data_IF_150692796863
#
_entry.id   IF_150692796863
#
_cell.length_a   1.000
_cell.length_b   1.000
_cell.length_c   1.000
_cell.angle_alpha   90.00
_cell.angle_beta   90.00
_cell.angle_gamma   90.00
#
_symmetry.space_group_name_H-M   'P 1'
#
loop_
_entity.id
_entity.type
_entity.pdbx_description
1 polymer ?
#
# COMPACT_ATOMS: atom_id res chain seq x y z
N UNK A 1 0.84 5.35 -3.34
CA UNK A 1 -0.50 5.54 -3.90
C UNK A 1 -0.30 7.17 -3.46
N UNK A 2 -0.96 8.18 -4.92
CA UNK A 2 -0.71 9.77 -4.66
C UNK A 2 -1.91 9.53 -4.91
N UNK A 3 -2.75 10.98 -4.25
CA UNK A 3 -4.40 10.99 -4.60
C UNK A 3 -4.35 12.49 -4.03
N UNK A 4 -4.94 13.29 -4.51
CA UNK A 4 -5.88 14.57 -4.34
C UNK A 4 -7.51 14.34 -3.59
N UNK A 5 -7.89 15.46 -2.12
CA UNK A 5 -8.65 15.38 -1.65
C UNK A 5 -8.33 14.53 -0.56
N UNK A 6 -10.15 14.06 -0.19
CA UNK A 6 -10.03 13.09 0.50
C UNK A 6 -9.35 11.76 0.58
N UNK A 7 -8.89 11.30 2.05
CA UNK A 7 -7.90 10.12 1.90
C UNK A 7 -9.22 8.88 1.25
N UNK A 8 -8.73 7.93 0.68
CA UNK A 8 -9.20 6.59 0.37
C UNK A 8 -9.54 6.01 1.22
N UNK A 9 -11.10 5.38 1.77
CA UNK A 9 -11.25 4.57 2.65
C UNK A 9 -10.81 3.01 2.57
N UNK A 10 -9.94 2.44 2.98
CA UNK A 10 -9.34 1.48 2.33
C UNK A 10 -9.52 0.32 3.95
N UNK A 11 -10.18 0.70 4.40
CA UNK A 11 -10.86 -0.03 5.85
C UNK A 11 -11.21 -1.47 5.35
N UNK A 12 -10.88 -2.88 6.10
CA UNK A 12 -11.66 -4.11 6.02
C UNK A 12 -11.16 -4.53 4.97
N UNK A 13 -10.21 -4.11 4.35
CA UNK A 13 -9.10 -5.32 3.04
C UNK A 13 -8.14 -6.12 3.32
N UNK A 14 -8.77 -7.54 3.33
CA UNK A 14 -7.58 -8.51 3.90
C UNK A 14 -7.07 -8.41 3.17
N UNK A 15 -5.87 -8.62 3.90
CA UNK A 15 -4.26 -8.46 3.43
C UNK A 15 -3.78 -7.33 3.14
N UNK A 16 -4.46 -6.33 3.74
CA UNK A 16 -3.91 -4.81 3.28
C UNK A 16 -3.42 -4.19 4.55
N UNK A 17 -2.19 -3.92 4.91
CA UNK A 17 -1.67 -3.29 5.77
C UNK A 17 -1.14 -1.69 5.38
N UNK A 18 -1.61 -0.78 6.21
CA UNK A 18 -1.31 0.95 5.80
C UNK A 18 0.27 0.85 6.92
N UNK A 19 1.55 1.12 5.72
CA UNK A 19 3.11 1.68 6.29
C UNK A 19 3.14 3.11 6.72
N UNK A 20 2.10 3.81 6.00
CA UNK A 20 2.24 5.58 6.03
C UNK A 20 1.11 5.73 5.41
N UNK A 21 0.52 6.90 5.88
CA UNK A 21 -0.25 7.64 5.52
C UNK A 21 -0.28 9.20 5.57
N UNK A 22 0.13 9.87 4.90
CA UNK A 22 0.50 11.58 5.36
C UNK A 22 0.55 12.45 3.67
N UNK A 23 0.06 13.44 3.97
CA UNK A 23 0.12 14.22 2.62
C UNK A 23 -0.27 13.94 1.18
N UNK A 24 -1.31 13.42 1.42
CA UNK A 24 -1.68 13.08 0.03
C UNK A 24 -1.00 11.38 -0.69
N UNK A 25 -0.06 10.85 0.33
CA UNK A 25 0.77 9.92 -0.16
C UNK A 25 0.50 8.59 0.64
N UNK A 26 0.00 7.74 0.45
CA UNK A 26 -0.50 6.41 1.21
C UNK A 26 0.24 5.22 0.48
N UNK A 27 1.22 4.51 1.60
CA UNK A 27 1.65 3.48 1.12
C UNK A 27 1.55 2.29 2.03
N UNK A 28 1.00 1.42 1.61
CA UNK A 28 0.53 0.26 2.33
C UNK A 28 1.35 -1.07 1.06
N UNK A 29 1.46 -2.34 2.17
CA UNK A 29 1.73 -4.05 1.99
C UNK A 29 0.18 -4.47 1.89
N UNK A 30 0.39 -5.34 0.61
CA UNK A 30 -1.11 -6.15 0.00
C UNK A 30 -0.22 -7.83 0.20
N UNK A 31 -1.30 -8.25 0.69
CA UNK A 31 -1.12 -9.97 0.70
C UNK A 31 -2.24 -10.49 -0.12
N UNK A 32 -1.90 -11.40 -1.21
CA UNK A 32 -3.11 -11.93 -1.83
C UNK A 32 -3.59 -10.78 -3.39
N UNK A 33 -4.99 -10.70 -3.31
CA UNK A 33 -5.75 -9.98 -4.69
C UNK A 33 -5.99 -8.67 -4.73
N UNK A 34 -5.27 -7.64 -5.22
CA UNK A 34 -5.28 -5.88 -5.38
C UNK A 34 -6.55 -5.78 -5.85
N UNK A 35 -7.49 -6.34 -6.74
CA UNK A 35 -9.31 -6.18 -6.36
C UNK A 35 -9.43 -5.13 -5.76
N UNK A 36 -10.17 -5.29 -4.23
CA UNK A 36 -10.45 -4.75 -3.61
C UNK A 36 -9.76 -3.37 -3.50
N UNK A 37 -8.18 -3.26 -3.49
CA UNK A 37 -7.34 -2.23 -3.26
C UNK A 37 -7.56 -0.92 -4.18
N UNK A 38 -8.01 -1.90 -5.71
CA UNK A 38 -7.87 -1.21 -7.00
C UNK A 38 -9.91 -0.38 -6.73
N UNK A 39 -10.59 -1.13 -6.46
CA UNK A 39 -11.70 -0.49 -6.36
C UNK A 39 -12.42 0.01 -4.84
N UNK A 40 -11.52 0.51 -3.68
CA UNK A 40 -11.49 1.19 -3.14
C UNK A 40 -11.01 2.33 -4.02
N UNK A 41 -10.18 2.49 -4.21
CA UNK A 41 -9.04 3.83 -4.79
C UNK A 41 -10.08 4.02 -5.85
N UNK A 42 -10.75 3.45 -6.57
CA UNK A 42 -11.89 4.20 -7.77
C UNK A 42 -12.52 5.20 -7.43
N UNK A 43 -13.22 5.76 -6.12
CA UNK A 43 -13.80 6.54 -5.19
C UNK A 43 -12.83 7.62 -5.04
N UNK A 44 -11.63 7.54 -5.23
CA UNK A 44 -10.36 8.51 -5.24
C UNK A 44 -9.71 9.13 -6.22
N UNK A 45 -9.35 10.16 -6.45
CA UNK A 45 -8.86 11.11 -7.37
C UNK A 45 -7.56 10.64 -7.24
N UNK A 46 -6.80 9.47 -7.91
CA UNK A 46 -5.19 9.14 -7.49
C UNK A 46 -4.43 9.59 -9.04
N UNK A 47 -3.53 10.28 -8.33
CA UNK A 47 -2.71 11.11 -9.49
C UNK A 47 -1.21 10.15 -9.84
N UNK A 48 -0.95 8.83 -8.63
CA UNK A 48 0.27 8.22 -9.31
C UNK A 48 -0.28 6.77 -8.50
N UNK A 49 -0.36 5.78 -9.04
CA UNK A 49 0.10 4.62 -8.51
C UNK A 49 0.84 3.48 -8.76
N UNK A 50 1.97 2.92 -8.24
CA UNK A 50 3.12 2.53 -8.16
C UNK A 50 2.98 0.84 -7.30
N UNK A 51 2.79 -0.21 -7.69
CA UNK A 51 2.69 -1.60 -7.42
C UNK A 51 3.99 -2.17 -7.71
N UNK A 52 4.77 -2.70 -7.09
CA UNK A 52 5.56 -3.86 -7.25
C UNK A 52 5.95 -5.02 -6.14
N UNK A 53 6.68 -5.83 -6.26
CA UNK A 53 6.96 -6.69 -5.75
C UNK A 53 7.83 -6.65 -4.90
N UNK A 54 8.17 -6.81 -3.87
CA UNK A 54 9.40 -6.68 -2.99
C UNK A 54 10.37 -7.41 -3.64
N UNK A 55 12.08 -7.12 -3.78
CA UNK A 55 12.94 -7.76 -4.18
C UNK A 55 13.07 -8.88 -3.17
N UNK A 56 13.91 -10.37 -3.33
CA UNK A 56 14.27 -11.23 -1.94
C UNK A 56 15.26 -10.83 -1.63
N UNK A 57 16.26 -10.15 -2.03
CA UNK A 57 17.48 -8.93 -1.13
C UNK A 57 16.77 -8.17 -0.58
N UNK A 58 15.42 -7.20 -0.66
CA UNK A 58 14.81 -6.40 0.25
C UNK A 58 14.20 -7.37 1.82
N UNK A 59 13.32 -8.41 1.55
CA UNK A 59 13.07 -9.33 1.99
C UNK A 59 13.65 -9.93 3.38
N UNK A 60 15.02 -10.40 2.15
CA UNK A 60 16.12 -10.72 3.79
C UNK A 60 16.87 -10.02 4.20
N UNK A 61 17.05 -8.70 3.86
CA UNK A 61 17.13 -7.32 4.25
C UNK A 61 16.31 -6.71 5.63
N UNK A 62 14.97 -6.96 5.61
CA UNK A 62 13.77 -6.93 6.83
C UNK A 62 14.32 -7.70 7.33
N UNK A 63 14.06 -9.23 6.77
CA UNK A 63 14.54 -10.47 7.80
C UNK A 63 15.48 -10.22 8.66
N UNK A 64 16.62 -9.59 8.39
CA UNK A 64 18.12 -9.55 8.99
C UNK A 64 17.85 -8.29 10.49
N UNK A 65 17.24 -7.26 9.96
CA UNK A 65 17.14 -6.20 10.72
C UNK A 65 16.61 -6.02 12.00
N UNK A 66 15.65 -6.82 11.50
CA UNK A 66 14.32 -6.94 13.08
C UNK A 66 14.97 -7.92 13.91
N UNK A 67 15.82 -8.79 13.33
CA UNK A 67 16.27 -10.05 13.84
C UNK A 67 17.85 -9.62 15.15
N UNK A 68 17.91 -8.01 14.98
CA UNK A 68 19.37 -7.58 16.03
C UNK A 68 18.51 -6.35 16.71
#
# INVERSE_FOLDING_TARGET
>A
IEYRGPAPDLGGIDGLEVVTHADGRLRCQLQGSPDPVIKALARTHVTNLEMREPSLEELFLRYYRDAG
#
